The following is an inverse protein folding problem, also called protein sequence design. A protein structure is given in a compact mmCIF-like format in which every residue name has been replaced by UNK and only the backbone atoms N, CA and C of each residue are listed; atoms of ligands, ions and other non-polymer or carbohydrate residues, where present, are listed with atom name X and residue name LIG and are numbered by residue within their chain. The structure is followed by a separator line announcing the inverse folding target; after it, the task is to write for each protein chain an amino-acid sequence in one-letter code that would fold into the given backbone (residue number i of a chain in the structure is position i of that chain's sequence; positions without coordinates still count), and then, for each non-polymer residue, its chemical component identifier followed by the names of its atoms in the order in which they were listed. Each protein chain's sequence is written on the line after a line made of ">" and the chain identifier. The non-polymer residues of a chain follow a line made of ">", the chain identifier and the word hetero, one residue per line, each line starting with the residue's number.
data_IF_054259411995
#
_entry.id   IF_054259411995
#
_cell.length_a   1.000
_cell.length_b   1.000
_cell.length_c   1.000
_cell.angle_alpha   90.00
_cell.angle_beta   90.00
_cell.angle_gamma   90.00
#
_symmetry.space_group_name_H-M   'P 1'
#
loop_
_entity.id
_entity.type
_entity.pdbx_description
1 polymer ?
#
# COMPACT_ATOMS: atom_id res chain seq x y z
N UNK A 1 -29.07 14.35 71.14
CA UNK A 1 -28.12 14.73 70.85
C UNK A 1 -27.25 13.75 69.92
N UNK A 2 -27.61 13.64 68.49
CA UNK A 2 -26.88 13.36 67.27
C UNK A 2 -25.61 13.36 66.75
N UNK A 3 -24.66 13.06 67.17
CA UNK A 3 -23.16 13.60 66.57
C UNK A 3 -23.02 13.35 65.00
N UNK A 4 -23.19 14.02 64.33
CA UNK A 4 -23.25 14.43 62.65
C UNK A 4 -21.37 14.01 62.29
N UNK A 5 -20.95 12.44 61.86
CA UNK A 5 -19.71 12.35 62.07
C UNK A 5 -19.42 12.76 60.39
N UNK A 6 -18.63 13.81 60.38
CA UNK A 6 -18.24 14.22 58.36
C UNK A 6 -17.27 13.00 58.29
N UNK A 7 -17.94 12.34 56.96
CA UNK A 7 -16.82 11.69 56.44
C UNK A 7 -16.06 12.90 55.41
N UNK A 8 -14.58 13.13 55.64
CA UNK A 8 -13.85 13.70 54.52
C UNK A 8 -13.31 12.51 53.70
N UNK A 9 -14.54 13.12 51.67
CA UNK A 9 -13.73 12.41 51.06
C UNK A 9 -12.64 13.40 50.43
N UNK A 10 -11.61 12.36 50.23
CA UNK A 10 -9.85 12.96 49.69
C UNK A 10 -10.39 12.81 48.07
N UNK A 11 -10.51 13.56 46.96
CA UNK A 11 -10.43 13.97 45.81
C UNK A 11 -9.24 13.51 45.54
N UNK A 12 -8.38 12.43 45.76
CA UNK A 12 -6.96 12.44 44.69
C UNK A 12 -7.34 12.88 43.10
N UNK A 13 -6.87 14.38 43.11
CA UNK A 13 -6.81 15.01 41.65
C UNK A 13 -5.63 14.09 41.20
N UNK A 14 -5.87 13.27 40.38
CA UNK A 14 -4.78 12.17 39.49
C UNK A 14 -4.53 13.59 38.55
N UNK A 15 -3.20 14.18 38.20
CA UNK A 15 -2.96 14.84 36.79
C UNK A 15 -3.18 13.78 35.76
N UNK A 16 -3.96 14.73 34.98
CA UNK A 16 -4.55 14.16 33.65
C UNK A 16 -2.90 15.04 33.07
N UNK A 17 -1.89 13.80 32.36
CA UNK A 17 -1.06 14.53 31.84
C UNK A 17 -1.47 15.14 30.58
N UNK A 18 -1.47 15.83 30.83
CA UNK A 18 -2.35 17.46 29.30
C UNK A 18 -1.20 16.39 28.16
N UNK A 19 -1.46 16.22 27.42
CA UNK A 19 -0.77 15.96 25.81
C UNK A 19 -0.88 17.26 25.38
N UNK A 20 0.43 17.76 25.14
CA UNK A 20 0.30 19.34 24.31
C UNK A 20 -0.52 19.17 22.93
N UNK A 21 0.01 17.88 21.82
CA UNK A 21 -0.43 17.58 21.15
C UNK A 21 -0.86 16.12 20.99
N UNK A 22 -2.38 16.36 20.72
CA UNK A 22 -3.33 15.28 19.97
C UNK A 22 -3.46 14.93 18.68
N UNK A 23 -3.23 13.23 18.49
CA UNK A 23 -3.96 13.11 17.24
C UNK A 23 -5.00 13.14 16.52
N UNK A 24 -5.15 14.28 15.87
CA UNK A 24 -6.71 14.47 15.55
C UNK A 24 -7.40 13.78 14.24
N UNK A 25 -6.79 13.61 12.95
CA UNK A 25 -7.34 12.87 12.10
C UNK A 25 -5.88 12.90 10.96
N UNK A 26 -6.41 11.73 9.73
CA UNK A 26 -5.83 11.21 8.71
C UNK A 26 -6.82 11.65 7.67
N UNK A 27 -6.33 12.68 6.70
CA UNK A 27 -7.15 12.86 5.69
C UNK A 27 -6.39 12.73 4.27
N UNK A 28 -6.95 12.37 3.08
CA UNK A 28 -6.37 11.78 2.06
C UNK A 28 -6.97 12.74 0.31
N UNK A 29 -5.76 13.25 -0.32
CA UNK A 29 -6.37 14.29 -1.08
C UNK A 29 -5.74 13.48 -2.26
N UNK A 30 -6.44 13.04 -3.38
CA UNK A 30 -7.51 12.77 -3.61
C UNK A 30 -7.79 11.53 -2.64
N UNK A 31 -9.19 10.91 -2.48
CA UNK A 31 -9.50 10.05 -1.50
C UNK A 31 -9.89 8.85 -2.47
N UNK A 32 -9.72 8.41 -3.79
CA UNK A 32 -9.52 7.79 -4.51
C UNK A 32 -8.77 8.34 -5.89
N UNK A 33 -7.52 7.17 -6.59
CA UNK A 33 -7.05 7.71 -7.14
C UNK A 33 -6.48 6.18 -8.15
N UNK A 34 -6.01 6.24 -9.41
CA UNK A 34 -5.95 5.34 -10.27
C UNK A 34 -4.39 4.94 -10.04
N UNK A 35 -4.26 3.68 -10.17
CA UNK A 35 -2.16 3.51 -10.10
C UNK A 35 -1.62 4.37 -10.57
N UNK A 36 -0.09 4.33 -10.21
CA UNK A 36 0.70 5.65 -10.38
C UNK A 36 0.32 7.03 -10.17
N UNK A 37 -1.02 6.90 -9.62
CA UNK A 37 -0.96 8.73 -8.95
C UNK A 37 -0.50 8.72 -7.86
N UNK A 38 -0.24 10.40 -7.85
CA UNK A 38 0.24 10.44 -6.76
C UNK A 38 -1.36 11.39 -5.46
N UNK A 39 -1.07 10.54 -4.40
CA UNK A 39 -2.27 11.00 -3.26
C UNK A 39 -1.40 11.63 -2.19
N UNK A 40 -1.98 12.89 -1.60
CA UNK A 40 -1.33 13.23 -0.21
C UNK A 40 -2.26 13.21 0.94
N UNK A 41 -1.27 12.20 1.39
CA UNK A 41 -1.83 11.84 3.08
C UNK A 41 -1.27 13.79 4.01
N UNK A 42 -2.19 13.97 4.70
CA UNK A 42 -1.73 14.72 5.62
C UNK A 42 -2.65 14.28 7.13
N UNK A 43 -1.97 14.26 8.21
CA UNK A 43 -2.31 14.06 9.31
C UNK A 43 -2.12 15.49 10.26
N UNK A 44 -3.21 15.60 11.06
CA UNK A 44 -3.83 16.72 11.37
C UNK A 44 -3.44 16.87 12.94
N UNK A 45 -3.08 17.46 13.71
CA UNK A 45 -2.82 17.25 15.00
C UNK A 45 -3.59 18.59 15.81
N UNK A 46 -4.17 18.14 16.99
CA UNK A 46 -4.56 19.53 18.13
C UNK A 46 -3.36 19.79 18.86
N UNK A 47 -2.77 20.71 18.91
CA UNK A 47 -1.85 21.23 19.36
C UNK A 47 -2.18 22.28 20.31
N UNK A 48 -2.19 22.18 21.63
CA UNK A 48 -2.48 23.31 22.85
C UNK A 48 -1.01 23.35 24.28
N UNK A 49 -0.48 22.78 23.54
CA UNK A 49 0.92 23.14 24.22
C UNK A 49 2.38 22.42 23.34
N UNK A 50 3.49 22.24 23.60
CA UNK A 50 4.61 21.92 22.95
C UNK A 50 4.79 20.73 21.67
N UNK A 51 5.26 21.43 20.43
CA UNK A 51 5.03 20.24 19.65
C UNK A 51 6.21 19.36 20.01
N UNK A 52 5.88 18.25 20.60
CA UNK A 52 6.98 17.23 20.77
C UNK A 52 6.69 15.68 20.73
N UNK A 53 6.11 14.61 19.83
CA UNK A 53 6.09 13.31 20.02
C UNK A 53 6.02 12.58 18.54
N UNK A 54 6.20 11.49 18.99
CA UNK A 54 6.48 10.49 17.82
C UNK A 54 5.47 10.19 17.14
N UNK A 55 5.08 9.75 15.93
CA UNK A 55 4.46 8.79 15.00
C UNK A 55 4.79 7.94 14.08
N UNK A 56 3.86 6.81 13.84
CA UNK A 56 4.15 5.83 12.97
C UNK A 56 3.07 6.04 11.87
N UNK A 57 3.19 6.40 10.58
CA UNK A 57 2.43 6.31 9.58
C UNK A 57 2.29 4.87 8.57
N UNK A 58 0.89 4.09 9.27
CA UNK A 58 1.28 2.84 8.04
C UNK A 58 0.65 3.52 6.52
N UNK A 59 0.80 2.90 5.64
CA UNK A 59 0.47 3.04 3.86
C UNK A 59 -0.44 2.42 3.17
N UNK A 60 -0.91 1.38 4.67
CA UNK A 60 -1.37 -0.18 4.07
C UNK A 60 -0.87 -0.67 2.21
N UNK A 61 0.45 -0.43 2.36
CA UNK A 61 1.08 -1.21 1.10
C UNK A 61 1.86 -1.94 1.76
N UNK A 62 2.12 -2.86 3.09
CA UNK A 62 2.76 -3.43 3.49
C UNK A 62 4.15 -2.13 4.52
N UNK A 63 3.97 -1.00 3.91
CA UNK A 63 5.37 0.22 4.38
C UNK A 63 4.73 0.81 5.40
N UNK A 64 5.80 1.00 6.32
CA UNK A 64 5.54 2.22 7.59
C UNK A 64 6.73 3.01 7.46
N UNK A 65 6.03 3.85 8.38
CA UNK A 65 7.45 5.49 8.54
C UNK A 65 7.18 6.17 9.76
N UNK A 66 8.17 6.37 10.30
CA UNK A 66 8.57 6.84 11.68
C UNK A 66 8.42 8.64 11.22
N UNK A 67 8.06 9.30 12.28
CA UNK A 67 8.19 10.66 12.38
C UNK A 67 8.07 11.19 13.21
N UNK A 68 9.10 12.50 13.81
CA UNK A 68 9.20 12.82 15.05
C UNK A 68 8.41 13.90 14.56
N UNK A 69 7.63 14.57 15.60
CA UNK A 69 6.87 15.89 15.41
C UNK A 69 7.10 16.94 16.36
N UNK A 70 8.40 17.56 16.42
CA UNK A 70 8.61 18.49 17.06
C UNK A 70 9.07 19.96 16.34
N UNK A 71 8.62 20.33 15.62
CA UNK A 71 8.98 21.41 14.73
C UNK A 71 7.46 21.90 14.61
N UNK A 72 7.05 23.48 14.61
CA UNK A 72 5.47 23.77 14.22
C UNK A 72 6.03 23.41 12.41
N UNK A 73 7.13 23.38 11.22
CA UNK A 73 6.75 22.45 10.11
C UNK A 73 6.31 21.80 9.98
N UNK A 74 6.04 20.66 11.00
CA UNK A 74 5.48 19.15 11.00
C UNK A 74 4.42 18.93 11.21
N UNK A 75 3.19 20.23 11.38
CA UNK A 75 2.16 20.47 11.72
C UNK A 75 1.39 21.07 10.94
N UNK A 76 0.42 20.79 9.78
CA UNK A 76 0.26 19.42 9.79
C UNK A 76 1.22 18.52 9.41
N UNK A 77 1.46 17.30 9.73
CA UNK A 77 2.33 16.28 8.69
C UNK A 77 1.69 16.17 7.50
N UNK A 78 2.48 16.17 6.57
CA UNK A 78 2.43 15.93 4.98
C UNK A 78 3.18 15.11 4.07
N UNK A 79 2.45 14.44 3.63
CA UNK A 79 3.12 13.09 2.90
C UNK A 79 2.57 12.94 1.43
N UNK A 80 3.64 12.39 0.31
CA UNK A 80 3.06 12.38 -0.93
C UNK A 80 3.17 10.98 -1.24
N UNK A 81 2.43 10.24 -2.03
CA UNK A 81 2.87 9.03 -1.83
C UNK A 81 1.92 8.47 -3.59
N UNK A 82 2.52 7.12 -3.59
CA UNK A 82 1.94 6.53 -5.24
C UNK A 82 1.57 5.13 -4.73
N UNK A 83 0.80 4.81 -5.39
CA UNK A 83 0.34 3.16 -5.10
C UNK A 83 0.32 2.89 -6.72
N UNK A 84 1.26 1.60 -6.88
CA UNK A 84 1.42 1.35 -8.27
C UNK A 84 0.10 -0.07 -8.42
N UNK A 85 -0.27 -0.61 -7.13
CA UNK A 85 -1.58 -1.76 -7.54
C UNK A 85 -2.56 -1.33 -7.68
N UNK A 86 -3.70 -1.42 -8.06
CA UNK A 86 -5.39 -1.39 -7.59
C UNK A 86 -5.59 -1.76 -6.54
N UNK A 87 -6.74 -1.74 -5.66
CA UNK A 87 -6.80 -2.20 -4.17
C UNK A 87 -7.05 -1.15 -3.36
N UNK A 88 -7.62 -1.46 -1.69
CA UNK A 88 -8.19 -0.44 -0.87
C UNK A 88 -6.86 -1.11 0.07
N UNK A 89 -6.49 0.63 0.51
CA UNK A 89 -5.26 1.26 1.48
C UNK A 89 -5.60 1.46 3.08
N UNK A 90 -5.36 1.01 4.04
CA UNK A 90 -5.51 1.06 5.15
C UNK A 90 -4.69 2.04 5.30
N UNK A 91 -4.68 3.41 5.21
CA UNK A 91 -4.11 4.19 6.22
C UNK A 91 -3.84 4.70 7.58
N UNK A 92 -3.14 4.58 8.22
CA UNK A 92 -2.82 4.68 10.10
C UNK A 92 -1.80 5.70 10.50
N UNK A 93 -2.81 6.30 11.39
CA UNK A 93 -1.43 7.35 12.16
C UNK A 93 -1.91 6.56 13.34
N UNK A 94 -0.71 6.02 13.89
CA UNK A 94 -0.49 5.46 14.85
C UNK A 94 0.51 6.14 15.98
N UNK A 95 0.13 6.63 16.97
CA UNK A 95 0.70 7.36 18.13
C UNK A 95 2.01 6.13 18.84
N UNK A 96 3.26 6.53 18.49
CA UNK A 96 4.05 5.81 18.65
C UNK A 96 5.51 6.33 19.31
N UNK A 97 6.25 5.48 20.19
CA UNK A 97 7.69 6.01 20.78
C UNK A 97 8.38 6.02 19.56
N UNK A 98 9.28 7.32 19.52
CA UNK A 98 10.34 7.10 18.25
C UNK A 98 11.65 7.85 18.86
N UNK A 99 12.35 6.60 19.87
CA UNK A 99 13.56 7.08 20.30
C UNK A 99 13.01 7.58 21.37
N UNK A 100 13.32 9.21 22.25
CA UNK A 100 13.29 9.60 23.29
C UNK A 100 11.99 10.40 23.39
N UNK A 101 11.19 10.53 22.09
CA UNK A 101 10.08 11.04 22.07
C UNK A 101 8.94 10.18 22.32
N UNK A 102 7.84 10.73 23.55
CA UNK A 102 6.54 9.57 23.84
C UNK A 102 5.41 9.44 22.25
N UNK A 103 5.14 9.03 22.05
CA UNK A 103 3.73 8.96 20.98
C UNK A 103 2.91 9.74 21.23
N UNK A 104 2.67 10.60 20.64
CA UNK A 104 1.30 11.71 20.18
C UNK A 104 0.40 11.31 21.13
N UNK A 105 -0.21 12.16 21.59
CA UNK A 105 -1.47 11.75 22.49
C UNK A 105 -3.12 11.49 21.74
N UNK A 106 -3.55 10.79 22.16
CA UNK A 106 -4.70 10.11 21.55
C UNK A 106 -4.94 8.90 21.09
N UNK A 107 -5.52 8.29 19.94
CA UNK A 107 -6.17 7.00 19.53
C UNK A 107 -5.54 6.85 18.28
N UNK A 108 -5.34 5.81 17.77
CA UNK A 108 -5.04 5.60 16.02
C UNK A 108 -6.26 6.42 15.47
N UNK A 109 -5.61 6.91 14.38
CA UNK A 109 -6.75 7.84 13.26
C UNK A 109 -6.08 7.01 12.08
N UNK A 110 -7.74 6.55 11.09
CA UNK A 110 -7.55 5.52 10.26
C UNK A 110 -8.09 5.82 9.40
N UNK A 111 -7.69 6.08 7.26
CA UNK A 111 -8.82 6.36 6.43
C UNK A 111 -8.58 5.68 5.78
N UNK A 112 -9.14 5.21 4.39
CA UNK A 112 -9.09 4.49 3.27
C UNK A 112 -8.81 4.84 1.99
N UNK A 113 -7.92 4.46 1.57
CA UNK A 113 -7.85 5.32 0.07
C UNK A 113 -7.99 3.98 -1.02
N UNK A 114 -8.65 4.11 -1.80
CA UNK A 114 -9.44 3.46 -3.16
C UNK A 114 -8.59 3.76 -4.31
N UNK A 115 -7.18 2.78 -4.65
CA UNK A 115 -6.87 2.65 -6.00
C UNK A 115 -7.70 1.91 -7.15
N UNK A 116 -8.54 2.58 -7.86
CA UNK A 116 -8.87 1.91 -8.69
C UNK A 116 -8.12 1.91 -10.22
N UNK A 117 -8.44 0.74 -10.64
CA UNK A 117 -8.16 -0.25 -11.88
C UNK A 117 -9.07 0.37 -13.04
N UNK A 118 -8.65 1.26 -14.04
CA UNK A 118 -9.48 1.34 -15.73
C UNK A 118 -10.22 0.13 -15.36
N UNK A 119 -11.59 0.43 -15.51
CA UNK A 119 -12.70 -1.02 -15.63
C UNK A 119 -12.11 -1.94 -16.56
N UNK A 120 -11.77 -3.09 -16.38
CA UNK A 120 -11.80 -4.04 -17.27
C UNK A 120 -12.78 -3.50 -18.65
N UNK A 121 -12.09 -4.01 -20.02
CA UNK A 121 -12.79 -3.92 -20.98
C UNK A 121 -13.80 -4.86 -20.73
N UNK A 122 -15.39 -4.78 -21.41
CA UNK A 122 -16.32 -6.03 -21.41
C UNK A 122 -15.84 -7.09 -21.85
N UNK A 123 -16.16 -8.10 -21.10
CA UNK A 123 -16.02 -9.53 -21.78
C UNK A 123 -16.08 -10.00 -23.11
N UNK A 124 -15.38 -9.53 -23.95
CA UNK A 124 -15.77 -10.49 -25.20
C UNK A 124 -16.49 -11.60 -24.99
N UNK A 125 -17.81 -11.70 -25.73
CA UNK A 125 -18.51 -12.60 -25.20
C UNK A 125 -17.82 -14.72 -25.46
N UNK A 126 -17.58 -15.37 -24.27
CA UNK A 126 -16.99 -16.56 -24.67
C UNK A 126 -18.09 -16.99 -25.56
N UNK A 127 -17.48 -17.09 -26.79
CA UNK A 127 -18.53 -18.94 -27.31
C UNK A 127 -18.74 -19.75 -26.61
N UNK A 128 -19.35 -20.65 -26.61
CA UNK A 128 -19.82 -21.48 -25.25
C UNK A 128 -18.67 -22.53 -25.06
N UNK A 129 -18.02 -22.59 -24.40
CA UNK A 129 -17.07 -23.98 -23.92
C UNK A 129 -17.90 -25.22 -23.38
N UNK A 130 -17.41 -26.08 -23.50
CA UNK A 130 -18.27 -27.59 -22.53
C UNK A 130 -17.56 -27.73 -21.53
N UNK A 131 -18.31 -27.97 -20.88
CA UNK A 131 -17.90 -28.31 -19.25
C UNK A 131 -16.43 -29.48 -19.06
N UNK A 132 -15.97 -28.81 -17.65
CA UNK A 132 -16.14 -29.77 -16.86
C UNK A 132 -15.07 -29.14 -16.12
N UNK A 133 -15.44 -28.26 -14.87
CA UNK A 133 -15.07 -28.22 -13.66
C UNK A 133 -14.27 -29.76 -12.76
N UNK A 134 -13.53 -29.53 -11.99
CA UNK A 134 -13.99 -29.99 -10.67
C UNK A 134 -12.08 -29.47 -10.06
N UNK A 135 -12.39 -28.91 -8.80
CA UNK A 135 -11.72 -29.08 -7.70
C UNK A 135 -10.15 -28.51 -7.18
N UNK A 136 -9.71 -27.59 -7.34
CA UNK A 136 -9.17 -27.06 -5.46
C UNK A 136 -8.42 -27.46 -4.74
N UNK A 137 -7.20 -26.59 -4.56
CA UNK A 137 -5.93 -26.68 -3.32
C UNK A 137 -4.96 -27.81 -3.71
N UNK A 138 -3.58 -26.94 -3.68
CA UNK A 138 -3.07 -26.86 -2.74
C UNK A 138 -1.94 -26.60 -2.89
N UNK A 139 -0.87 -25.44 -2.51
CA UNK A 139 0.50 -25.66 -2.21
C UNK A 139 1.32 -25.49 -3.69
N UNK A 140 1.87 -24.34 -3.95
CA UNK A 140 3.77 -23.87 -4.07
C UNK A 140 3.85 -23.20 -5.28
N UNK A 141 4.66 -22.13 -4.57
CA UNK A 141 5.76 -21.37 -5.59
C UNK A 141 5.20 -20.60 -6.71
N UNK A 142 5.18 -19.06 -6.32
CA UNK A 142 5.12 -17.95 -7.24
C UNK A 142 6.52 -17.93 -8.72
N UNK A 143 6.58 -18.42 -9.89
CA UNK A 143 7.55 -18.38 -10.74
C UNK A 143 6.40 -19.02 -11.58
N UNK A 144 6.60 -17.59 -12.31
CA UNK A 144 6.22 -17.59 -14.44
C UNK A 144 4.91 -17.48 -14.72
N UNK A 145 3.84 -17.46 -13.68
CA UNK A 145 2.97 -16.88 -14.69
C UNK A 145 1.94 -15.13 -14.51
N UNK A 146 3.36 -14.40 -14.05
CA UNK A 146 3.00 -12.86 -14.18
C UNK A 146 4.35 -12.49 -15.04
N UNK A 147 5.00 -13.23 -15.90
CA UNK A 147 6.17 -12.04 -16.53
C UNK A 147 5.87 -11.46 -18.38
N UNK A 148 4.65 -12.39 -18.32
CA UNK A 148 4.35 -11.36 -19.99
C UNK A 148 3.78 -9.99 -20.07
N UNK A 149 3.66 -9.39 -20.77
CA UNK A 149 2.71 -8.50 -21.12
C UNK A 149 1.46 -8.56 -21.37
N UNK A 150 0.21 -7.85 -21.44
CA UNK A 150 -1.10 -8.09 -21.32
C UNK A 150 -1.20 -8.34 -22.99
N UNK A 151 -2.40 -9.19 -23.31
CA UNK A 151 -2.12 -10.36 -25.15
C UNK A 151 -0.70 -10.47 -25.22
N UNK A 152 0.51 -11.11 -24.31
CA UNK A 152 1.70 -12.11 -25.12
C UNK A 152 1.32 -13.23 -24.09
N UNK A 153 1.38 -14.46 -24.73
CA UNK A 153 1.70 -15.61 -24.36
C UNK A 153 2.75 -15.92 -24.04
N UNK A 154 3.07 -16.78 -22.56
CA UNK A 154 4.24 -17.32 -22.15
C UNK A 154 4.55 -18.52 -23.64
N UNK A 155 5.37 -19.21 -23.95
CA UNK A 155 5.74 -19.94 -24.52
C UNK A 155 6.23 -20.91 -23.53
N UNK A 156 5.52 -21.74 -23.12
CA UNK A 156 5.72 -23.24 -22.04
C UNK A 156 7.25 -23.94 -22.34
N UNK A 157 7.41 -24.17 -23.57
CA UNK A 157 8.59 -24.81 -23.25
C UNK A 157 10.00 -23.84 -23.29
N UNK A 158 9.95 -22.67 -23.48
CA UNK A 158 10.92 -21.57 -23.25
C UNK A 158 11.41 -21.28 -21.82
N UNK A 159 10.15 -21.44 -21.02
CA UNK A 159 10.63 -21.60 -19.69
C UNK A 159 11.67 -22.02 -18.54
N UNK A 160 12.76 -21.74 -18.76
CA UNK A 160 13.89 -22.63 -17.79
C UNK A 160 13.73 -21.80 -15.99
N UNK A 161 13.01 -22.69 -15.78
CA UNK A 161 13.00 -22.94 -13.96
C UNK A 161 14.17 -22.69 -13.43
N UNK A 162 15.28 -23.14 -13.75
CA UNK A 162 16.42 -22.69 -12.81
C UNK A 162 17.03 -21.17 -13.46
N UNK A 163 16.89 -20.60 -14.47
CA UNK A 163 17.64 -19.40 -14.48
C UNK A 163 16.65 -18.27 -14.25
N UNK A 164 15.11 -18.62 -15.02
CA UNK A 164 13.93 -17.40 -14.77
C UNK A 164 13.97 -16.87 -16.46
N UNK A 165 14.46 -17.22 -17.33
CA UNK A 165 14.59 -17.29 -18.65
C UNK A 165 13.40 -17.87 -19.04
N UNK A 166 12.46 -17.10 -20.12
CA UNK A 166 11.77 -17.09 -20.74
C UNK A 166 11.24 -16.11 -22.56
N UNK A 167 10.37 -16.86 -22.96
CA UNK A 167 9.88 -15.95 -24.10
C UNK A 167 8.61 -16.15 -23.88
N UNK A 168 7.71 -14.39 -24.75
CA UNK A 168 6.45 -14.20 -24.92
C UNK A 168 6.28 -14.69 -25.93
N UNK A 169 5.39 -14.77 -26.55
CA UNK A 169 4.94 -14.39 -27.96
C UNK A 169 3.18 -14.12 -28.34
N UNK A 170 3.00 -12.82 -29.22
CA UNK A 170 1.77 -12.66 -29.58
C UNK A 170 1.49 -12.73 -30.75
N UNK A 171 -0.06 -12.42 -30.62
CA UNK A 171 -0.53 -12.98 -31.97
C UNK A 171 -0.07 -11.58 -33.50
N UNK A 172 -0.47 -11.68 -34.54
CA UNK A 172 0.03 -10.91 -35.55
C UNK A 172 -1.02 -9.62 -35.05
N UNK A 173 -0.94 -8.63 -35.67
CA UNK A 173 -1.12 -6.90 -35.01
C UNK A 173 -0.98 -6.32 -33.18
N UNK A 174 -0.52 -7.30 -32.51
CA UNK A 174 -0.31 -7.23 -30.88
C UNK A 174 0.63 -5.83 -30.97
N UNK A 175 0.33 -4.15 -30.37
CA UNK A 175 1.47 -3.54 -30.37
C UNK A 175 2.39 -4.36 -29.26
N UNK A 176 3.44 -3.84 -29.91
CA UNK A 176 4.81 -3.76 -28.58
C UNK A 176 4.66 -3.10 -27.77
N UNK A 177 4.57 -3.46 -26.50
CA UNK A 177 4.87 -2.34 -25.26
C UNK A 177 5.83 -1.52 -25.27
N UNK A 178 5.74 -0.38 -24.97
CA UNK A 178 6.56 0.95 -25.01
C UNK A 178 7.57 1.01 -23.77
N UNK A 179 7.29 0.15 -22.83
CA UNK A 179 8.90 -0.53 -21.93
C UNK A 179 8.79 -2.11 -22.32
N UNK A 180 10.55 -1.84 -22.12
CA UNK A 180 11.04 -2.93 -21.77
C UNK A 180 10.73 -4.01 -20.67
N UNK A 181 10.68 -5.37 -20.64
CA UNK A 181 10.33 -6.38 -19.80
C UNK A 181 11.28 -6.08 -18.53
N UNK A 182 10.90 -6.21 -17.24
CA UNK A 182 12.07 -6.27 -16.72
C UNK A 182 12.63 -7.69 -16.06
N UNK A 183 13.85 -8.25 -16.68
CA UNK A 183 14.11 -9.29 -16.30
C UNK A 183 15.31 -9.68 -15.39
N UNK A 184 14.88 -11.15 -14.69
CA UNK A 184 15.02 -11.40 -13.23
C UNK A 184 16.43 -12.03 -13.62
N UNK A 185 17.27 -11.37 -12.75
CA UNK A 185 18.58 -11.70 -12.65
C UNK A 185 20.25 -11.07 -13.22
N UNK A 186 20.91 -11.66 -13.87
CA UNK A 186 21.71 -11.00 -15.19
C UNK A 186 20.99 -11.38 -16.33
N UNK A 187 19.75 -11.56 -16.48
CA UNK A 187 19.01 -12.17 -18.05
C UNK A 187 18.54 -10.41 -18.71
N UNK A 188 19.19 -10.69 -19.80
CA UNK A 188 19.30 -9.61 -21.08
C UNK A 188 17.82 -10.06 -21.32
N UNK A 189 17.00 -8.16 -21.52
CA UNK A 189 16.18 -8.17 -22.38
C UNK A 189 15.81 -8.95 -23.72
N UNK A 190 14.67 -8.97 -24.29
CA UNK A 190 15.44 -9.80 -25.44
C UNK A 190 13.41 -9.45 -26.40
N UNK A 191 13.85 -8.67 -27.62
CA UNK A 191 12.67 -8.40 -28.88
C UNK A 191 13.05 -9.02 -29.96
N UNK A 192 11.96 -9.28 -30.74
CA UNK A 192 11.92 -9.66 -32.20
C UNK A 192 10.65 -9.16 -32.47
N UNK A 193 10.33 -7.94 -33.14
CA UNK A 193 9.46 -7.12 -33.40
C UNK A 193 8.54 -8.16 -34.73
N UNK A 194 9.75 -9.11 -35.48
CA UNK A 194 9.45 -9.29 -36.77
C UNK A 194 8.53 -10.85 -36.39
N UNK A 195 9.34 -11.20 -35.66
CA UNK A 195 8.23 -12.84 -34.93
C UNK A 195 7.34 -12.39 -33.69
N UNK A 196 7.44 -11.07 -33.21
CA UNK A 196 6.45 -11.02 -32.25
C UNK A 196 6.48 -11.73 -30.86
N UNK A 197 7.73 -11.56 -30.89
CA UNK A 197 8.53 -12.61 -29.61
C UNK A 197 9.19 -11.52 -28.55
N UNK A 198 9.64 -11.30 -27.31
CA UNK A 198 9.78 -11.17 -26.23
C UNK A 198 10.35 -11.83 -25.07
N UNK A 199 11.08 -11.26 -23.85
CA UNK A 199 11.46 -12.21 -23.25
C UNK A 199 12.75 -11.87 -22.48
N UNK A 200 13.37 -12.57 -21.94
CA UNK A 200 14.50 -12.80 -21.11
C UNK A 200 14.83 -13.70 -21.67
N UNK A 201 16.17 -13.62 -21.69
CA UNK A 201 17.62 -14.65 -21.98
C UNK A 201 18.78 -14.21 -21.34
N UNK A 202 19.66 -15.08 -20.92
CA UNK A 202 21.12 -15.17 -20.73
C UNK A 202 22.16 -14.63 -21.82
#
# INVERSE_FOLDING_TARGET
>A
MIRRAFVLVCIAALPLAAWGQLLANVKLEPQEIKPGASVKITVNFDVTGGINCGLRVHFGDGNTQDYKINQKKDVPLVVTRQYAQAGEYRVKAEPKTIGLLGGCGGRNQETVLKVVAPPAPPPVAAAPAPAAQKTAVAAAKPAAASQCPQDWTVVAKSVNRKTGAFTCTAKAGTKLPEGRLSCPGDLSYFENAKKRQLGCRS
#
